data_IF_308085695100
#
_entry.id   IF_308085695100
#
_cell.length_a   1.000
_cell.length_b   1.000
_cell.length_c   1.000
_cell.angle_alpha   90.00
_cell.angle_beta   90.00
_cell.angle_gamma   90.00
#
_symmetry.space_group_name_H-M   'P 1'
#
loop_
_entity.id
_entity.type
_entity.pdbx_description
1 polymer ?
#
# COMPACT_ATOMS: atom_id res chain seq x y z
N UNK A 1 24.02 12.68 12.27
CA UNK A 1 23.88 11.88 11.45
C UNK A 1 22.26 11.05 12.25
N UNK A 2 22.27 10.92 12.62
CA UNK A 2 21.23 10.05 13.34
C UNK A 2 19.72 11.29 13.23
N UNK A 3 19.94 12.33 13.45
CA UNK A 3 18.46 13.85 13.17
C UNK A 3 18.39 13.48 11.55
N UNK A 4 19.44 13.29 11.11
CA UNK A 4 18.71 13.40 9.36
C UNK A 4 17.96 12.20 9.08
N UNK A 5 18.37 10.99 9.50
CA UNK A 5 17.99 9.87 9.05
C UNK A 5 16.25 10.09 10.02
N UNK A 6 16.14 10.57 11.20
CA UNK A 6 15.03 10.60 12.01
C UNK A 6 13.93 10.94 11.05
N UNK A 7 14.47 12.63 10.49
CA UNK A 7 13.50 13.75 9.31
C UNK A 7 13.15 12.87 8.54
N UNK A 8 13.85 12.09 7.35
CA UNK A 8 13.24 11.33 6.65
C UNK A 8 12.98 10.66 6.99
N UNK A 9 13.17 9.69 7.86
CA UNK A 9 11.97 8.65 8.64
C UNK A 9 10.48 9.00 9.21
N UNK A 10 10.49 9.84 9.72
CA UNK A 10 9.50 10.63 9.83
C UNK A 10 8.40 11.35 8.33
N UNK A 11 9.13 11.95 7.31
CA UNK A 11 8.52 12.66 6.43
C UNK A 11 8.22 11.70 5.55
N UNK A 12 8.86 10.18 4.85
CA UNK A 12 8.49 9.11 4.47
C UNK A 12 7.45 8.35 4.84
N UNK A 13 7.63 8.12 6.46
CA UNK A 13 6.45 7.61 6.97
C UNK A 13 4.45 8.51 6.95
N UNK A 14 4.61 9.87 6.96
CA UNK A 14 4.02 10.88 6.70
C UNK A 14 3.09 10.59 5.39
N UNK A 15 4.50 10.45 4.44
CA UNK A 15 3.56 10.30 2.73
C UNK A 15 3.43 9.22 2.53
N UNK A 16 3.51 8.42 3.31
CA UNK A 16 3.06 7.06 3.13
C UNK A 16 1.95 6.98 3.51
N UNK A 17 1.76 7.31 4.74
CA UNK A 17 0.14 7.62 5.85
C UNK A 17 -0.40 8.54 4.83
N UNK A 18 -0.26 9.40 4.20
CA UNK A 18 -1.07 10.37 3.36
C UNK A 18 -1.88 9.67 1.93
N UNK A 19 -0.58 9.62 1.24
CA UNK A 19 -0.97 8.51 0.36
C UNK A 19 -2.05 7.10 -0.04
N UNK A 20 -1.57 6.53 1.84
CA UNK A 20 -2.75 4.82 1.85
C UNK A 20 -4.05 6.04 1.94
N UNK A 21 -4.06 6.93 2.50
CA UNK A 21 -5.29 7.96 3.15
C UNK A 21 -6.13 7.92 1.70
N UNK A 22 -5.38 8.62 1.15
CA UNK A 22 -5.74 9.33 -0.65
C UNK A 22 -6.53 8.06 -1.38
N UNK A 23 -5.40 6.96 -1.66
CA UNK A 23 -5.82 5.87 -1.81
C UNK A 23 -7.08 5.10 -1.58
N UNK A 24 -7.10 4.84 0.09
CA UNK A 24 -8.37 4.26 0.28
C UNK A 24 -9.57 5.70 0.04
N UNK A 25 -9.75 6.81 0.50
CA UNK A 25 -10.73 8.15 0.69
C UNK A 25 -11.11 7.51 -1.37
N UNK A 26 -10.18 7.56 -2.31
CA UNK A 26 -10.78 7.21 -3.49
C UNK A 26 -11.39 6.03 -3.94
N UNK A 27 -10.66 4.60 -3.21
CA UNK A 27 -11.54 3.74 -3.23
C UNK A 27 -12.80 3.46 -2.40
N UNK A 28 -12.97 4.31 -1.44
CA UNK A 28 -14.00 4.27 -0.82
C UNK A 28 -15.39 5.30 -1.26
N UNK A 29 -14.83 6.33 -2.22
CA UNK A 29 -15.81 6.97 -3.40
C UNK A 29 -16.55 5.88 -4.01
N UNK A 30 -15.66 5.34 -4.44
CA UNK A 30 -15.85 4.09 -5.93
C UNK A 30 -17.08 3.34 -5.63
N UNK A 31 -16.01 2.46 -4.45
CA UNK A 31 -16.83 1.36 -3.77
C UNK A 31 -18.44 1.66 -3.11
N UNK A 32 -18.82 2.81 -2.80
CA UNK A 32 -19.96 3.77 -2.38
C UNK A 32 -20.04 2.44 -1.06
N UNK A 33 -18.89 2.04 -0.31
CA UNK A 33 -19.12 1.23 0.90
C UNK A 33 -18.70 2.06 2.32
N UNK A 34 -18.53 1.70 3.45
CA UNK A 34 -18.14 1.72 4.62
C UNK A 34 -16.83 2.33 4.42
N UNK A 35 -15.88 3.71 4.55
CA UNK A 35 -15.81 4.68 3.83
C UNK A 35 -14.09 4.32 5.14
N UNK A 36 -14.64 4.39 6.20
CA UNK A 36 -13.61 3.99 7.33
C UNK A 36 -12.52 2.97 7.32
N UNK A 37 -13.50 1.99 6.33
CA UNK A 37 -12.48 0.59 6.29
C UNK A 37 -11.63 0.45 5.13
N UNK A 38 -11.77 1.40 3.83
CA UNK A 38 -11.06 1.60 2.61
C UNK A 38 -10.35 2.39 3.40
N UNK A 39 -10.25 3.74 3.98
CA UNK A 39 -9.08 4.37 4.33
C UNK A 39 -8.39 3.39 4.95
N UNK A 40 -8.65 3.12 6.05
CA UNK A 40 -7.60 1.81 7.00
C UNK A 40 -6.34 0.83 6.31
N UNK A 41 -7.61 0.10 5.57
CA UNK A 41 -7.08 -0.68 4.06
C UNK A 41 -6.22 0.34 3.15
N UNK A 42 -6.35 1.13 2.57
CA UNK A 42 -5.51 2.16 2.49
C UNK A 42 -4.25 2.48 2.56
N UNK A 43 -4.35 2.67 4.33
CA UNK A 43 -2.66 3.18 5.00
C UNK A 43 -2.11 1.70 5.16
N UNK A 44 -2.87 1.23 5.67
CA UNK A 44 -2.23 -0.53 5.91
C UNK A 44 -1.67 -1.21 4.51
N UNK A 45 -2.16 -1.16 3.36
CA UNK A 45 -1.86 -1.68 2.32
C UNK A 45 -0.17 -0.45 1.92
N UNK A 46 -0.20 0.63 1.99
CA UNK A 46 0.77 1.72 1.42
C UNK A 46 2.12 1.50 2.49
N UNK A 47 1.32 1.13 4.10
CA UNK A 47 2.68 0.69 4.71
C UNK A 47 2.76 -0.98 4.44
N UNK A 48 2.10 -1.94 3.96
CA UNK A 48 2.54 -3.38 3.94
C UNK A 48 3.19 -3.46 2.50
N UNK A 49 2.79 -3.12 1.05
CA UNK A 49 3.34 -3.35 0.19
C UNK A 49 5.07 -3.12 -0.17
N UNK A 50 5.67 -2.06 0.38
CA UNK A 50 6.67 -2.07 0.51
C UNK A 50 7.85 -3.12 1.07
N UNK A 51 7.44 -3.92 2.43
CA UNK A 51 7.99 -4.89 2.60
C UNK A 51 7.55 -6.35 2.30
N UNK A 52 6.42 -6.28 1.81
CA UNK A 52 6.03 -7.56 0.71
C UNK A 52 6.60 -7.47 -0.79
N UNK A 53 7.38 -6.57 -1.15
CA UNK A 53 7.95 -6.44 -2.41
C UNK A 53 9.19 -6.84 -2.29
N UNK A 54 10.14 -6.03 -0.71
CA UNK A 54 11.05 -6.47 -0.61
C UNK A 54 11.61 -7.52 -0.06
N UNK A 55 10.22 -8.61 0.94
CA UNK A 55 10.76 -10.00 1.31
C UNK A 55 10.51 -11.07 0.15
N UNK A 56 9.56 -10.54 -1.09
CA UNK A 56 9.51 -11.08 -2.74
C UNK A 56 10.78 -10.79 -3.44
N UNK A 57 11.81 -10.08 -2.65
CA UNK A 57 13.09 -9.93 -3.82
C UNK A 57 12.71 -9.55 -4.56
N UNK A 58 11.84 -8.03 -4.67
CA UNK A 58 11.28 -7.47 -5.79
C UNK A 58 11.75 -5.76 -5.84
N UNK A 59 12.27 -5.65 -4.91
CA UNK A 59 13.30 -4.29 -4.69
C UNK A 59 14.07 -3.85 -5.77
N UNK A 60 14.99 -4.75 -6.45
CA UNK A 60 15.72 -4.56 -7.56
C UNK A 60 15.27 -4.29 -8.68
N UNK A 61 14.06 -5.35 -8.72
CA UNK A 61 13.48 -5.37 -9.84
C UNK A 61 12.31 -4.28 -10.85
N UNK A 62 12.08 -4.12 -9.41
CA UNK A 62 10.99 -2.24 -9.55
C UNK A 62 12.03 -1.38 -10.52
N UNK A 63 13.06 -1.18 -10.37
CA UNK A 63 14.24 -0.51 -11.04
C UNK A 63 14.43 -0.61 -12.08
N UNK A 64 13.99 -1.84 -12.74
CA UNK A 64 14.54 -2.61 -14.25
C UNK A 64 13.60 -2.19 -15.25
N UNK A 65 12.82 -1.30 -14.94
CA UNK A 65 12.24 -0.93 -16.90
C UNK A 65 10.99 -1.12 -16.05
N UNK A 66 9.77 -0.03 -17.33
CA UNK A 66 8.39 -0.36 -17.13
C UNK A 66 7.58 -1.91 -17.33
N UNK A 67 7.75 -2.72 -17.58
CA UNK A 67 7.22 -3.71 -17.79
C UNK A 67 7.44 -4.54 -16.73
N UNK A 68 8.56 -4.44 -16.04
CA UNK A 68 8.58 -5.02 -14.65
C UNK A 68 7.80 -4.34 -13.42
N UNK A 69 7.65 -2.81 -13.55
CA UNK A 69 6.97 -1.81 -12.68
C UNK A 69 5.46 -2.53 -13.02
N UNK A 70 5.16 -2.97 -14.23
CA UNK A 70 3.86 -3.21 -14.38
C UNK A 70 3.43 -4.61 -13.54
N UNK A 71 4.45 -5.77 -13.48
CA UNK A 71 4.34 -6.65 -13.07
C UNK A 71 4.29 -6.84 -11.43
N UNK A 72 5.32 -6.11 -10.63
CA UNK A 72 5.25 -5.79 -9.48
C UNK A 72 3.75 -5.04 -9.18
N UNK A 73 3.54 -4.00 -9.58
CA UNK A 73 2.11 -3.08 -9.50
C UNK A 73 0.75 -4.22 -9.51
N UNK A 74 1.01 -5.31 -10.42
CA UNK A 74 -0.02 -6.00 -10.78
C UNK A 74 0.18 -7.28 -9.14
N UNK A 75 1.30 -8.08 -8.41
CA UNK A 75 1.13 -8.47 -7.63
C UNK A 75 0.82 -7.91 -6.62
N UNK A 76 1.25 -6.81 -6.21
CA UNK A 76 1.00 -5.15 -5.28
C UNK A 76 -1.14 -5.37 -5.20
N UNK A 77 -1.26 -5.34 -6.67
CA UNK A 77 -3.04 -5.30 -6.26
C UNK A 77 -3.03 -6.36 -5.67
N UNK A 78 -3.04 -7.51 -6.24
CA UNK A 78 -3.80 -8.80 -5.70
C UNK A 78 -3.63 -9.32 -4.33
N UNK A 79 -2.19 -8.64 -3.80
CA UNK A 79 -2.38 -8.79 -2.54
C UNK A 79 -3.31 -7.71 -1.87
N UNK A 80 -3.66 -6.96 -2.25
CA UNK A 80 -4.38 -5.57 -1.71
C UNK A 80 -5.72 -6.55 -1.85
N UNK A 81 -6.05 -7.17 -2.67
CA UNK A 81 -7.66 -7.17 -2.79
C UNK A 81 -7.73 -8.70 -2.30
N UNK A 82 -6.48 -9.54 -2.15
CA UNK A 82 -6.81 -10.91 -1.38
C UNK A 82 -6.67 -10.25 0.32
N UNK A 83 -6.49 -8.90 0.86
CA UNK A 83 -6.35 -8.76 2.33
C UNK A 83 -7.99 -7.79 2.47
N UNK A 84 -8.32 -7.21 1.18
CA UNK A 84 -9.62 -6.71 1.80
C UNK A 84 -10.48 -8.08 1.51
N UNK A 85 -10.08 -9.04 0.47
CA UNK A 85 -11.84 -10.25 0.44
C UNK A 85 -11.65 -10.90 2.02
N UNK A 86 -10.53 -10.98 2.70
CA UNK A 86 -10.01 -11.59 3.88
C UNK A 86 -10.74 -11.07 5.16
N UNK A 87 -10.63 -9.51 4.80
CA UNK A 87 -11.45 -8.86 6.18
C UNK A 87 -12.83 -8.72 5.98
N UNK A 88 -13.10 -8.01 4.42
CA UNK A 88 -14.89 -8.29 3.99
C UNK A 88 -15.29 -9.76 4.28
N UNK A 89 -14.90 -10.89 4.10
CA UNK A 89 -15.68 -12.23 3.50
C UNK A 89 -16.12 -12.82 4.89
N UNK A 90 -15.35 -12.36 6.15
CA UNK A 90 -16.01 -12.91 7.46
C UNK A 90 -17.40 -12.04 8.31
N UNK A 91 -18.07 -11.29 7.53
CA UNK A 91 -19.10 -11.02 7.92
C UNK A 91 -20.39 -11.65 6.89
N UNK A 92 -20.26 -12.98 7.61
CA UNK A 92 -21.39 -13.72 7.32
C UNK A 92 -22.44 -14.68 8.47
#
# INVERSE_FOLDING_TARGET
MEGLLDAIGAVALTLLVVIGLVAGFIAGKIAGRNMVLYLIVGVAAAVAIPFLLAALGLGVLAAGGLLLLLAVAAVGAVVVLAVVRALVGRRK
#
